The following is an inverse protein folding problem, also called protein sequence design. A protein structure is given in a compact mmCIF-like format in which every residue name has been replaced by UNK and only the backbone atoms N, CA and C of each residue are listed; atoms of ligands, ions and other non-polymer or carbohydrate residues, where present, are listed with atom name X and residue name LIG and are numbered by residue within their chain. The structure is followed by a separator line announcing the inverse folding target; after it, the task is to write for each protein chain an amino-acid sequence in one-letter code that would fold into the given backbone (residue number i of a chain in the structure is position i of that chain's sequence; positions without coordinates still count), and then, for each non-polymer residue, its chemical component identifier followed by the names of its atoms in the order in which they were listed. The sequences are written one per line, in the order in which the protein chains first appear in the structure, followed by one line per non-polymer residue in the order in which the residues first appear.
data_IF_973128966730
#
_entry.id   IF_973128966730
#
_cell.length_a   1.000
_cell.length_b   1.000
_cell.length_c   1.000
_cell.angle_alpha   90.00
_cell.angle_beta   90.00
_cell.angle_gamma   90.00
#
_symmetry.space_group_name_H-M   'P 1'
#
loop_
_entity.id
_entity.type
_entity.pdbx_description
1 polymer ?
#
# COMPACT_ATOMS: atom_id res chain seq x y z
N UNK A 1 -0.75 -8.60 -22.21
CA UNK A 1 -1.15 -7.25 -21.47
C UNK A 1 -0.16 -7.09 -20.63
N UNK A 2 0.37 -5.91 -20.20
CA UNK A 2 1.68 -5.52 -19.06
C UNK A 2 1.25 -5.44 -18.73
N UNK A 3 1.73 -5.65 -16.90
CA UNK A 3 0.74 -5.35 -15.82
C UNK A 3 0.34 -4.18 -15.11
N UNK A 4 1.36 -3.21 -15.50
CA UNK A 4 1.61 -1.37 -15.79
C UNK A 4 0.09 -0.69 -16.08
N UNK A 5 -0.22 -1.55 -17.88
CA UNK A 5 -1.31 -1.11 -18.54
C UNK A 5 -2.87 -1.67 -17.15
N UNK A 6 -2.51 -2.31 -16.90
CA UNK A 6 -3.51 -3.34 -16.15
C UNK A 6 -4.30 -2.49 -14.67
N UNK A 7 -2.91 -2.08 -14.15
CA UNK A 7 -3.24 -1.46 -13.13
C UNK A 7 -3.74 -0.23 -13.10
N UNK A 8 -3.22 0.57 -14.10
CA UNK A 8 -3.36 1.90 -14.60
C UNK A 8 -5.31 2.09 -14.62
N UNK A 9 -5.54 1.12 -15.34
CA UNK A 9 -7.38 0.94 -15.34
C UNK A 9 -8.37 0.37 -14.49
N UNK A 10 -7.40 -0.20 -13.39
CA UNK A 10 -8.16 -1.23 -12.76
C UNK A 10 -8.77 -0.13 -11.58
N UNK A 11 -10.30 -0.15 -11.25
CA UNK A 11 -10.72 0.72 -10.27
C UNK A 11 -10.70 -0.53 -8.78
N UNK A 12 -11.52 0.32 -7.63
CA UNK A 12 -11.36 -0.51 -6.51
C UNK A 12 -12.44 -2.00 -6.85
N UNK A 13 -12.66 -3.12 -7.20
CA UNK A 13 -13.74 -3.72 -7.47
C UNK A 13 -13.18 -5.04 -7.60
N UNK A 14 -13.67 -6.28 -7.46
CA UNK A 14 -13.74 -7.65 -7.42
C UNK A 14 -12.82 -8.21 -8.28
N UNK A 15 -12.58 -7.61 -9.45
CA UNK A 15 -11.59 -7.56 -10.90
C UNK A 15 -10.35 -6.75 -10.30
N UNK A 16 -10.45 -5.87 -9.68
CA UNK A 16 -9.08 -5.79 -9.00
C UNK A 16 -8.47 -6.54 -8.04
N UNK A 17 -9.45 -7.16 -6.93
CA UNK A 17 -8.96 -7.72 -5.48
C UNK A 17 -8.65 -9.17 -6.67
N UNK A 18 -9.49 -9.74 -7.49
CA UNK A 18 -8.69 -11.23 -8.19
C UNK A 18 -7.51 -11.28 -8.75
N UNK A 19 -7.30 -9.98 -9.30
CA UNK A 19 -6.13 -9.76 -9.79
C UNK A 19 -4.86 -9.46 -8.62
N UNK A 20 -5.04 -8.50 -7.74
CA UNK A 20 -4.28 -8.21 -6.47
C UNK A 20 -4.00 -9.72 -5.97
N UNK A 21 -4.93 -10.55 -5.98
CA UNK A 21 -5.02 -11.81 -5.47
C UNK A 21 -3.97 -12.72 -5.66
N UNK A 22 -3.82 -12.79 -7.43
CA UNK A 22 -2.88 -13.51 -8.27
C UNK A 22 -1.69 -13.31 -8.09
N UNK A 23 -1.32 -11.90 -7.46
CA UNK A 23 0.09 -11.73 -7.89
C UNK A 23 0.86 -12.30 -6.41
N UNK A 24 2.43 -12.67 -7.02
CA UNK A 24 3.22 -13.20 -6.23
C UNK A 24 4.76 -12.13 -6.23
N UNK A 25 5.27 -12.40 -5.16
CA UNK A 25 6.26 -11.36 -5.10
C UNK A 25 7.68 -12.33 -5.68
N UNK A 26 8.84 -11.84 -5.74
CA UNK A 26 9.78 -12.06 -5.88
C UNK A 26 11.00 -11.28 -5.67
N UNK A 27 12.40 -11.63 -5.66
CA UNK A 27 13.70 -10.58 -5.60
C UNK A 27 14.63 -11.71 -6.62
N UNK A 28 15.24 -10.74 -7.35
CA UNK A 28 15.77 -10.91 -8.46
C UNK A 28 17.70 -11.05 -7.80
N UNK A 29 18.68 -11.82 -8.48
CA UNK A 29 19.72 -12.01 -8.24
C UNK A 29 20.25 -10.44 -7.91
N UNK A 30 19.84 -9.39 -8.33
CA UNK A 30 20.76 -8.05 -8.66
C UNK A 30 19.72 -7.60 -7.38
N UNK A 31 18.78 -7.80 -6.85
CA UNK A 31 18.47 -7.59 -5.25
C UNK A 31 16.86 -6.76 -5.78
N UNK A 32 16.24 -6.95 -7.37
CA UNK A 32 14.78 -5.85 -7.99
C UNK A 32 14.15 -6.78 -6.63
N UNK A 33 13.22 -6.27 -6.06
CA UNK A 33 11.95 -7.04 -5.08
C UNK A 33 10.81 -6.40 -6.35
N UNK A 34 10.09 -7.46 -6.58
CA UNK A 34 9.28 -7.53 -8.41
C UNK A 34 8.26 -8.24 -7.32
N UNK A 35 6.89 -7.70 -8.50
CA UNK A 35 5.64 -8.87 -8.68
C UNK A 35 5.32 -9.27 -9.88
N UNK A 36 4.89 -10.59 -9.69
CA UNK A 36 4.35 -11.14 -11.04
C UNK A 36 2.89 -11.82 -11.10
N UNK A 37 1.90 -11.54 -11.76
CA UNK A 37 0.97 -11.83 -12.36
C UNK A 37 0.52 -12.56 -13.11
N UNK A 38 0.00 -14.25 -12.63
CA UNK A 38 -0.31 -15.40 -13.59
C UNK A 38 -0.73 -14.64 -14.98
N UNK A 39 -0.53 -14.26 -16.29
CA UNK A 39 -1.68 -14.58 -17.56
C UNK A 39 -1.12 -12.96 -17.72
N UNK A 40 -0.32 -12.24 -17.00
CA UNK A 40 -0.26 -11.17 -17.49
C UNK A 40 1.62 -11.15 -17.89
N UNK A 41 2.02 -10.35 -18.42
CA UNK A 41 3.70 -10.33 -19.19
C UNK A 41 4.20 -9.11 -18.23
N UNK A 42 5.28 -9.40 -18.22
CA UNK A 42 6.56 -8.75 -17.13
C UNK A 42 6.44 -8.50 -16.10
N UNK A 43 7.42 -7.92 -15.71
CA UNK A 43 7.28 -8.19 -14.11
C UNK A 43 6.89 -6.67 -13.60
N UNK A 44 6.55 -6.40 -12.38
CA UNK A 44 6.22 -4.88 -12.39
C UNK A 44 6.92 -4.45 -10.34
N UNK A 45 7.30 -3.65 -10.20
CA UNK A 45 8.10 -3.19 -9.34
C UNK A 45 6.92 -4.07 -8.06
N UNK A 46 7.43 -3.94 -6.58
CA UNK A 46 6.89 -4.69 -5.58
C UNK A 46 5.45 -3.90 -5.45
N UNK A 47 6.34 -2.31 -5.26
CA UNK A 47 5.56 -1.01 -4.90
C UNK A 47 4.20 -0.86 -5.95
N UNK A 48 3.70 -1.22 -7.26
CA UNK A 48 3.03 -0.89 -8.21
C UNK A 48 1.10 -0.96 -7.27
N UNK A 49 1.39 -2.03 -6.68
CA UNK A 49 -0.19 -2.25 -5.98
C UNK A 49 -0.45 -0.92 -5.31
N UNK A 50 0.44 -1.12 -4.11
CA UNK A 50 0.65 -0.37 -2.96
C UNK A 50 -0.09 1.68 -3.78
N UNK A 51 1.23 1.89 -4.70
CA UNK A 51 0.87 2.87 -5.25
C UNK A 51 -0.56 3.37 -5.84
N UNK A 52 -1.05 2.14 -6.52
CA UNK A 52 -2.42 2.54 -7.58
C UNK A 52 -3.26 2.17 -6.28
N UNK A 53 -3.62 1.59 -4.90
CA UNK A 53 -4.51 1.95 -4.46
C UNK A 53 -3.98 3.33 -3.61
N UNK A 54 -3.29 3.69 -3.37
CA UNK A 54 -2.67 5.08 -3.16
C UNK A 54 -3.60 6.04 -4.02
N UNK A 55 -3.28 6.08 -5.05
CA UNK A 55 -4.26 6.66 -6.13
C UNK A 55 -5.40 6.73 -6.27
N UNK A 56 -6.15 5.70 -6.15
CA UNK A 56 -7.11 5.42 -6.16
C UNK A 56 -8.00 6.19 -4.74
N UNK A 57 -7.31 5.88 -3.53
CA UNK A 57 -8.09 6.14 -2.61
C UNK A 57 -8.11 7.91 -2.55
N UNK A 58 -6.87 8.99 -2.89
CA UNK A 58 -6.80 9.93 -3.29
C UNK A 58 -8.19 10.58 -4.88
N UNK A 59 -8.14 9.77 -5.50
CA UNK A 59 -8.52 10.13 -6.31
C UNK A 59 -10.43 10.60 -5.94
N UNK A 60 -10.75 8.87 -5.24
CA UNK A 60 -12.16 9.02 -4.41
C UNK A 60 -12.08 9.84 -3.21
N UNK A 61 -11.26 11.00 -2.94
CA UNK A 61 -11.78 11.45 -1.90
C UNK A 61 -11.69 10.61 -0.72
N UNK A 62 -11.79 9.57 0.16
CA UNK A 62 -11.77 8.72 0.71
C UNK A 62 -13.48 8.83 1.03
N UNK A 63 -13.97 8.53 -0.38
CA UNK A 63 -15.39 8.08 0.13
C UNK A 63 -15.84 7.21 -0.30
N UNK A 64 -15.59 5.64 0.28
CA UNK A 64 -16.16 4.38 -0.43
C UNK A 64 -17.48 3.90 0.07
N UNK A 65 -18.36 3.29 -0.59
CA UNK A 65 -19.29 1.95 -0.19
C UNK A 65 -18.62 1.11 0.62
N UNK A 66 -19.53 0.62 1.38
CA UNK A 66 -19.30 -0.74 2.14
C UNK A 66 -18.80 -1.97 1.24
N UNK A 67 -18.99 -1.97 0.17
CA UNK A 67 -18.80 -2.95 -0.50
C UNK A 67 -17.18 -2.69 -0.96
N UNK A 68 -16.97 -1.45 -1.19
CA UNK A 68 -15.33 -0.74 -1.93
C UNK A 68 -14.57 -1.10 -0.75
N UNK A 69 -15.15 -0.96 0.28
CA UNK A 69 -14.20 -0.91 1.92
C UNK A 69 -13.84 -2.34 2.08
N UNK A 70 -15.13 -2.95 1.97
CA UNK A 70 -14.08 -4.34 1.72
C UNK A 70 -13.45 -5.24 0.83
N UNK A 71 -13.72 -4.27 -0.10
CA UNK A 71 -12.61 -5.10 -0.99
C UNK A 71 -11.12 -4.82 -0.96
N UNK A 72 -11.18 -2.99 -0.78
CA UNK A 72 -9.86 -2.47 -0.42
C UNK A 72 -9.45 -3.23 0.71
N UNK A 73 -10.08 -3.48 2.26
CA UNK A 73 -9.02 -4.23 3.02
C UNK A 73 -8.94 -5.75 2.78
N UNK A 74 -9.70 -6.09 1.93
CA UNK A 74 -9.26 -7.27 1.36
C UNK A 74 -7.74 -7.28 0.42
N UNK A 75 -7.39 -6.59 -0.06
CA UNK A 75 -6.59 -5.74 -1.13
C UNK A 75 -5.40 -5.39 -0.43
N UNK A 76 -5.67 -4.99 0.64
CA UNK A 76 -4.49 -4.07 1.68
C UNK A 76 -4.26 -5.22 2.22
N UNK A 77 -4.90 -6.16 2.96
CA UNK A 77 -4.01 -7.21 3.39
C UNK A 77 -3.42 -7.95 2.36
N UNK A 78 -3.55 -8.43 1.16
CA UNK A 78 -2.79 -8.68 0.21
C UNK A 78 -1.92 -8.10 -0.01
N UNK A 79 -1.25 -7.36 -0.04
CA UNK A 79 -0.25 -6.00 0.01
C UNK A 79 0.24 -6.62 1.32
N UNK A 80 -0.42 -6.49 2.73
CA UNK A 80 0.56 -6.58 3.30
C UNK A 80 1.43 -8.01 3.61
N UNK A 81 0.53 -8.96 3.07
CA UNK A 81 1.17 -10.38 2.58
C UNK A 81 2.54 -10.42 1.89
N UNK A 82 2.53 -9.67 0.60
CA UNK A 82 3.07 -9.93 -0.29
C UNK A 82 4.72 -8.95 -0.11
N UNK A 83 4.16 -7.89 0.86
CA UNK A 83 5.75 -7.65 1.45
C UNK A 83 6.17 -8.11 2.67
N UNK A 84 5.18 -8.29 3.69
CA UNK A 84 5.95 -9.69 4.47
C UNK A 84 6.34 -10.74 4.09
N UNK A 85 6.32 -11.23 2.79
CA UNK A 85 6.57 -12.68 2.58
C UNK A 85 8.02 -12.23 1.47
N UNK A 86 8.14 -11.01 0.78
CA UNK A 86 9.28 -10.20 0.30
C UNK A 86 10.37 -10.16 1.68
N UNK A 87 9.95 -9.74 2.85
CA UNK A 87 11.03 -9.75 3.64
C UNK A 87 11.15 -10.65 4.09
N UNK A 88 10.45 -11.96 4.29
CA UNK A 88 10.87 -13.36 4.49
C UNK A 88 12.31 -13.92 3.47
N UNK A 89 11.86 -13.91 1.86
CA UNK A 89 12.41 -13.88 1.24
C UNK A 89 13.91 -13.30 1.39
N UNK A 90 13.86 -11.87 1.19
CA UNK A 90 14.82 -11.26 1.34
C UNK A 90 15.90 -11.81 2.84
N UNK A 91 15.59 -11.85 3.50
CA UNK A 91 16.06 -12.98 4.75
C UNK A 91 16.45 -13.98 4.63
N UNK A 92 16.09 -14.35 3.65
CA UNK A 92 16.32 -16.63 3.08
C UNK A 92 17.49 -16.12 1.78
N UNK A 93 17.87 -14.58 0.83
CA UNK A 93 18.80 -14.14 -0.16
C UNK A 93 20.10 -14.54 0.84
N UNK A 94 20.86 -14.74 -0.43
CA UNK A 94 22.93 -14.99 -0.73
C UNK A 94 22.98 -13.68 -0.44
N UNK A 95 24.21 -13.77 -0.05
CA UNK A 95 25.20 -12.39 0.75
C UNK A 95 25.11 -11.34 -0.65
N UNK A 96 25.07 -11.77 -1.93
CA UNK A 96 25.34 -11.07 -2.86
C UNK A 96 24.34 -10.55 -3.62
N UNK A 97 23.35 -11.16 -3.46
CA UNK A 97 21.57 -10.84 -3.36
C UNK A 97 21.44 -9.58 -2.35
N UNK A 98 22.34 -9.53 -1.53
CA UNK A 98 21.94 -8.39 -0.43
C UNK A 98 22.96 -7.39 -0.56
N UNK A 99 23.67 -7.40 -1.42
CA UNK A 99 25.02 -6.21 -1.74
C UNK A 99 24.50 -5.51 -3.10
N UNK A 100 23.41 -6.34 -3.69
CA UNK A 100 23.31 -5.68 -5.01
C UNK A 100 22.09 -4.60 -4.64
N UNK A 101 21.02 -5.54 -3.79
CA UNK A 101 19.98 -4.70 -3.07
C UNK A 101 20.79 -3.28 -2.25
N UNK A 102 21.49 -3.92 -1.66
CA UNK A 102 22.54 -2.39 -0.62
C UNK A 102 22.48 -1.26 -1.29
N UNK A 103 23.69 -1.85 -2.73
CA UNK A 103 24.25 -0.79 -3.59
C UNK A 103 22.78 0.14 -4.38
N UNK A 104 21.82 -0.87 -4.30
CA UNK A 104 20.83 -0.43 -5.45
C UNK A 104 19.94 1.60 -4.44
N UNK A 105 20.32 0.71 -3.27
CA UNK A 105 19.53 1.81 -2.44
C UNK A 105 20.76 2.96 -1.93
N UNK A 106 21.47 2.36 -2.16
CA UNK A 106 22.57 3.61 -1.32
C UNK A 106 22.96 4.92 -1.77
N UNK A 107 22.13 5.66 -2.71
CA UNK A 107 22.19 6.79 -3.39
C UNK A 107 21.18 7.53 -2.81
N UNK A 108 19.63 7.04 -2.30
CA UNK A 108 18.91 6.96 -1.49
C UNK A 108 19.13 7.59 0.40
N UNK A 109 20.21 6.69 0.58
CA UNK A 109 21.05 6.75 1.52
C UNK A 109 21.57 8.28 1.81
N UNK A 110 21.98 8.52 1.03
CA UNK A 110 23.26 9.62 0.65
C UNK A 110 22.73 10.97 0.88
N UNK A 111 21.72 10.80 -0.43
CA UNK A 111 21.00 12.14 -0.76
C UNK A 111 19.40 12.62 0.22
N UNK A 112 19.43 11.54 0.95
CA UNK A 112 18.26 11.56 2.14
C UNK A 112 18.55 12.56 3.31
N UNK A 113 19.71 13.16 3.51
CA UNK A 113 20.24 13.31 4.64
C UNK A 113 19.97 14.01 5.78
N UNK A 114 20.13 13.13 6.74
CA UNK A 114 20.30 12.77 8.62
C UNK A 114 18.40 13.47 9.31
N UNK A 115 17.60 13.89 8.50
CA UNK A 115 16.26 14.05 8.60
C UNK A 115 15.21 13.42 8.19
N UNK A 116 15.44 12.50 8.30
CA UNK A 116 14.58 11.19 8.14
C UNK A 116 14.84 10.14 8.58
N UNK A 117 15.47 10.11 10.01
CA UNK A 117 15.03 8.86 10.55
C UNK A 117 14.24 7.78 10.25
N UNK A 118 13.64 6.57 9.94
CA UNK A 118 14.56 5.72 10.32
C UNK A 118 15.27 5.37 9.43
N UNK A 119 16.84 5.15 9.28
CA UNK A 119 17.73 4.49 7.99
C UNK A 119 17.32 2.96 7.26
N UNK A 120 16.10 2.83 6.54
CA UNK A 120 15.14 2.11 6.44
C UNK A 120 15.56 1.28 4.94
N UNK A 121 15.41 0.30 4.73
CA UNK A 121 15.67 -0.59 3.64
C UNK A 121 13.92 -0.45 2.85
N UNK A 122 13.50 0.90 3.11
CA UNK A 122 11.78 0.89 2.60
C UNK A 122 11.35 1.65 1.66
N UNK A 123 11.24 1.45 0.45
CA UNK A 123 10.84 2.27 -0.27
C UNK A 123 9.59 3.33 0.33
N UNK A 124 9.34 4.90 0.12
CA UNK A 124 8.85 5.78 -0.01
C UNK A 124 7.01 5.87 0.25
N UNK A 125 6.73 4.71 -1.15
CA UNK A 125 5.39 4.23 -1.40
C UNK A 125 4.98 3.08 0.02
N UNK A 126 6.28 2.31 0.06
CA UNK A 126 6.16 1.07 1.11
C UNK A 126 5.86 1.47 2.78
N UNK A 127 6.71 2.65 2.86
CA UNK A 127 6.57 3.70 4.26
C UNK A 127 5.36 4.69 4.41
N UNK A 128 5.33 5.12 3.06
CA UNK A 128 3.27 5.67 3.45
C UNK A 128 2.07 4.83 3.33
N UNK A 129 2.89 3.35 3.09
CA UNK A 129 1.65 2.28 3.21
C UNK A 129 1.79 1.53 4.88
N UNK A 130 2.98 1.31 5.17
CA UNK A 130 2.64 0.56 6.58
C UNK A 130 3.55 1.33 7.61
N UNK A 131 3.92 2.89 7.38
CA UNK A 131 4.98 3.18 8.62
C UNK A 131 4.21 3.60 10.02
N UNK A 132 4.82 2.82 11.20
CA UNK A 132 4.73 2.83 12.23
C UNK A 132 4.24 4.34 13.12
N UNK A 133 4.55 5.20 12.53
CA UNK A 133 4.09 6.83 13.37
C UNK A 133 2.98 7.91 12.93
N UNK A 134 1.94 7.11 12.24
CA UNK A 134 0.96 7.61 11.50
C UNK A 134 -0.48 7.17 11.28
N UNK A 135 -1.29 7.25 10.39
CA UNK A 135 -2.21 6.61 9.97
C UNK A 135 -1.83 5.88 8.56
N UNK A 136 -2.29 4.92 8.40
CA UNK A 136 -1.38 4.36 7.26
C UNK A 136 -2.20 3.88 5.87
N UNK A 137 -2.45 4.02 4.81
CA UNK A 137 -2.78 3.50 3.55
C UNK A 137 -3.34 2.71 3.62
N UNK A 138 -3.01 1.63 4.53
CA UNK A 138 -3.06 0.00 4.84
C UNK A 138 -5.00 -0.18 5.36
N UNK A 139 -4.99 0.89 6.52
CA UNK A 139 -5.78 1.04 7.58
C UNK A 139 -7.01 2.14 6.76
N UNK A 140 -6.87 2.59 5.50
CA UNK A 140 -7.74 3.66 5.31
C UNK A 140 -9.26 3.44 4.41
N UNK A 141 -9.49 1.97 4.86
CA UNK A 141 -10.33 1.40 4.73
C UNK A 141 -11.36 1.45 5.59
N UNK A 142 -11.13 1.51 6.87
CA UNK A 142 -12.08 2.01 8.19
C UNK A 142 -12.05 2.95 8.57
N UNK A 143 -11.59 4.24 7.45
CA UNK A 143 -12.30 5.42 7.89
C UNK A 143 -13.47 5.79 7.35
N UNK A 144 -14.35 6.55 7.57
CA UNK A 144 -15.74 7.20 6.83
C UNK A 144 -15.48 8.55 6.91
N UNK A 145 -16.02 9.52 5.55
CA UNK A 145 -16.25 10.67 5.39
C UNK A 145 -17.13 11.14 6.90
N UNK A 146 -17.13 12.46 7.71
CA UNK A 146 -18.38 12.41 8.25
C UNK A 146 -19.67 12.31 8.01
N UNK A 147 -19.88 12.60 6.78
CA UNK A 147 -21.47 12.25 6.13
C UNK A 147 -21.42 10.97 6.11
N UNK A 148 -20.21 9.74 5.57
CA UNK A 148 -20.93 8.54 5.27
C UNK A 148 -20.80 8.00 7.45
N UNK A 149 -20.21 8.74 7.58
CA UNK A 149 -20.30 7.97 9.59
C UNK A 149 -21.42 8.46 9.63
N UNK A 150 -22.20 9.61 9.80
CA UNK A 150 -23.12 10.12 10.57
C UNK A 150 -24.53 8.80 9.86
N UNK A 151 -24.29 8.68 8.66
CA UNK A 151 -25.29 8.03 7.55
C UNK A 151 -25.33 6.53 8.41
N UNK A 152 -24.25 6.00 8.99
CA UNK A 152 -23.93 4.45 8.99
C UNK A 152 -23.97 4.11 10.76
N UNK A 153 -23.64 5.36 11.60
CA UNK A 153 -23.30 5.21 13.17
C UNK A 153 -24.50 6.22 13.87
N UNK A 154 -24.73 7.21 13.06
CA UNK A 154 -25.90 8.40 13.90
C UNK A 154 -24.96 9.39 13.73
N UNK A 155 -23.51 9.21 14.96
CA UNK A 155 -23.48 10.88 15.52
C UNK A 155 -21.67 10.68 15.16
N UNK A 156 -20.96 11.31 14.93
CA UNK A 156 -19.68 11.38 14.86
C UNK A 156 -18.91 12.27 15.77
N UNK A 157 -18.06 11.35 16.63
CA UNK A 157 -17.20 11.77 17.87
C UNK A 157 -16.47 12.54 17.46
N UNK A 158 -15.67 13.27 18.50
CA UNK A 158 -14.36 13.93 17.76
C UNK A 158 -12.95 13.69 18.43
N UNK A 159 -14.10 12.37 19.59
CA UNK A 159 -12.72 10.83 20.02
C UNK A 159 -12.14 10.07 18.67
N UNK A 160 -13.14 10.12 17.85
CA UNK A 160 -12.63 8.69 16.98
C UNK A 160 -12.48 9.49 15.62
N UNK A 161 -11.94 10.29 15.15
CA UNK A 161 -11.49 11.01 13.60
C UNK A 161 -9.98 11.52 14.04
N UNK A 162 -9.19 11.41 12.54
CA UNK A 162 -7.85 11.12 12.10
C UNK A 162 -7.68 11.76 11.29
N UNK A 163 -6.65 12.99 11.35
CA UNK A 163 -5.99 13.74 10.09
C UNK A 163 -4.75 12.78 9.58
N UNK A 164 -4.38 12.87 8.60
CA UNK A 164 -3.02 12.81 8.43
C UNK A 164 -2.33 11.70 7.05
N UNK A 165 -3.34 10.96 6.41
CA UNK A 165 -3.61 10.61 4.97
C UNK A 165 -2.70 11.31 3.81
N UNK A 166 -1.99 11.77 3.44
CA UNK A 166 -1.26 12.30 2.21
C UNK A 166 -2.66 12.79 1.22
N UNK A 167 -2.73 13.72 0.52
CA UNK A 167 -4.41 14.35 -0.03
C UNK A 167 -5.11 14.32 0.53
N UNK A 168 -5.14 13.98 2.07
CA UNK A 168 -6.57 14.21 2.48
C UNK A 168 -7.39 15.59 3.00
N UNK A 169 -7.85 15.81 2.57
CA UNK A 169 -8.73 17.48 2.69
C UNK A 169 -9.11 17.53 4.13
N UNK A 170 -10.38 16.24 4.09
CA UNK A 170 -11.11 16.26 5.48
C UNK A 170 -11.17 15.42 5.97
N UNK A 171 -11.65 16.02 7.32
CA UNK A 171 -11.23 14.44 8.87
C UNK A 171 -12.09 13.42 8.48
N UNK A 172 -11.67 12.40 9.25
CA UNK A 172 -12.26 10.74 8.66
C UNK A 172 -12.30 10.19 10.15
N UNK A 173 -13.26 9.84 10.07
CA UNK A 173 -13.59 8.96 11.37
C UNK A 173 -13.70 7.53 10.83
N UNK A 174 -13.00 6.51 12.46
CA UNK A 174 -12.87 5.13 12.26
C UNK A 174 -13.86 4.45 13.10
N UNK A 175 -14.52 3.74 12.16
CA UNK A 175 -15.50 2.72 12.55
C UNK A 175 -15.60 2.19 13.95
N UNK A 176 -16.98 2.33 14.55
CA UNK A 176 -17.01 2.09 16.02
C UNK A 176 -16.38 0.65 16.22
N UNK A 177 -16.11 -0.37 15.40
CA UNK A 177 -16.25 -1.56 15.39
C UNK A 177 -14.56 -2.50 15.14
N UNK A 178 -13.86 -1.21 14.71
CA UNK A 178 -12.30 -1.79 14.83
C UNK A 178 -11.39 -0.99 15.63
#
# INVERSE_FOLDING_TARGET
MSIKTVLQRSTLNNDFLSLVNKAKENISFWGNCYITIPGLNEEAPIDTLATRVIKLVQQQHFEYSQEERNIGSLISKKIDQLYSANDCRFKKCNILTRLFYFLRNFPDRISGGFRTFPPRNVSSTRWLWSNSYGLLFRDVFNFYTKEQYEKEFGHASESLWSSGFDGQTKHLWLSPHD
#
